data_IF_220916165744
#
_entry.id   IF_220916165744
#
_cell.length_a   1.000
_cell.length_b   1.000
_cell.length_c   1.000
_cell.angle_alpha   90.00
_cell.angle_beta   90.00
_cell.angle_gamma   90.00
#
_symmetry.space_group_name_H-M   'P 1'
#
loop_
_entity.id
_entity.type
_entity.pdbx_description
1 polymer ?
#
# COMPACT_ATOMS: atom_id res chain seq x y z
N UNK A 1 -9.78 5.40 3.16
CA UNK A 1 -11.30 6.47 3.44
C UNK A 1 -12.55 5.36 3.91
N UNK A 2 -13.04 4.84 3.17
CA UNK A 2 -14.26 3.69 3.14
C UNK A 2 -13.96 3.08 4.43
N UNK A 3 -12.84 2.12 4.48
CA UNK A 3 -12.35 1.42 4.70
C UNK A 3 -11.35 1.83 6.36
N UNK A 4 -11.44 3.12 6.44
CA UNK A 4 -10.72 3.70 7.79
C UNK A 4 -9.19 3.80 7.31
N UNK A 5 -8.93 3.69 5.71
CA UNK A 5 -7.27 4.33 5.82
C UNK A 5 -7.28 5.67 5.51
N UNK A 6 -6.14 6.81 5.77
CA UNK A 6 -6.27 7.99 4.65
C UNK A 6 -5.24 8.25 3.82
N UNK A 7 -5.08 8.45 2.59
CA UNK A 7 -4.24 8.89 1.53
C UNK A 7 -3.23 9.40 2.09
N UNK A 8 -1.92 9.16 1.14
CA UNK A 8 -0.78 9.97 1.41
C UNK A 8 -0.76 10.81 -0.07
N UNK A 9 -0.72 9.74 -1.21
CA UNK A 9 -0.95 10.31 -2.29
C UNK A 9 -1.32 9.34 -3.81
N UNK A 10 -1.07 10.01 -4.33
CA UNK A 10 -2.14 8.90 -5.44
C UNK A 10 -1.15 9.88 -7.13
N UNK A 11 -1.02 8.66 -8.11
CA UNK A 11 -0.20 8.88 -9.24
C UNK A 11 1.12 8.74 -8.59
N UNK A 12 1.82 9.72 -8.15
CA UNK A 12 3.51 9.66 -7.97
C UNK A 12 3.18 9.80 -6.50
N UNK A 13 4.49 9.19 -5.90
CA UNK A 13 4.61 9.55 -4.44
C UNK A 13 6.38 9.81 -4.01
N UNK A 14 6.78 10.16 -3.70
CA UNK A 14 8.30 10.68 -2.76
C UNK A 14 8.21 9.76 -1.27
N UNK A 15 9.32 9.13 -1.74
CA UNK A 15 9.81 7.99 -0.80
C UNK A 15 11.23 8.81 -0.51
N UNK A 16 11.09 8.35 1.05
CA UNK A 16 12.72 9.18 1.80
C UNK A 16 13.19 7.91 2.61
N UNK A 17 14.52 7.74 2.50
CA UNK A 17 14.96 6.48 3.40
C UNK A 17 15.11 7.16 4.59
N UNK A 18 15.12 6.75 5.71
CA UNK A 18 15.36 7.43 6.96
C UNK A 18 15.96 6.04 7.70
N UNK A 19 16.40 6.40 9.57
CA UNK A 19 17.55 5.21 9.81
C UNK A 19 16.27 4.90 10.43
N UNK A 20 14.74 4.71 10.41
CA UNK A 20 13.62 3.85 11.04
C UNK A 20 12.94 3.08 9.94
N UNK A 21 13.29 3.57 8.70
CA UNK A 21 12.63 3.31 7.35
C UNK A 21 12.33 3.87 6.65
N UNK A 22 11.80 3.56 5.47
CA UNK A 22 10.92 4.53 4.60
C UNK A 22 9.85 4.98 4.58
N UNK A 23 9.83 6.65 4.50
CA UNK A 23 8.69 7.13 4.30
C UNK A 23 8.12 7.87 3.36
N UNK A 24 7.13 7.74 3.18
CA UNK A 24 6.04 8.03 1.03
C UNK A 24 5.71 9.50 2.23
N UNK A 25 5.61 9.94 1.21
CA UNK A 25 4.89 11.56 1.24
C UNK A 25 3.98 12.04 -0.73
N UNK A 26 3.61 12.66 -0.56
CA UNK A 26 3.07 13.53 -1.93
C UNK A 26 3.73 14.56 -2.10
N UNK A 27 3.93 14.53 -3.27
CA UNK A 27 4.49 16.10 -4.24
C UNK A 27 3.23 16.91 -3.88
N UNK A 28 3.96 18.47 -3.90
CA UNK A 28 3.06 19.12 -3.33
C UNK A 28 1.71 19.13 -4.47
N UNK A 29 1.76 19.41 -5.83
CA UNK A 29 0.42 19.21 -6.91
C UNK A 29 -0.20 18.38 -6.44
N UNK A 30 0.13 17.28 -5.84
CA UNK A 30 -0.91 16.40 -6.18
C UNK A 30 -1.19 15.77 -4.71
N UNK A 31 -1.35 16.47 -3.37
CA UNK A 31 -1.41 15.87 -2.57
C UNK A 31 -2.82 16.56 -2.07
N UNK A 32 -3.72 15.51 -1.78
CA UNK A 32 -5.18 15.51 -1.57
C UNK A 32 -6.09 15.46 -2.16
N UNK A 33 -5.91 14.49 -3.43
CA UNK A 33 -6.77 14.38 -4.59
C UNK A 33 -6.37 13.17 -5.19
N UNK A 34 -7.39 12.62 -5.80
CA UNK A 34 -7.00 10.85 -6.75
C UNK A 34 -8.14 11.09 -8.07
N UNK A 35 -7.07 10.45 -9.11
CA UNK A 35 -7.90 10.59 -10.02
C UNK A 35 -9.00 9.21 -9.96
N UNK A 36 -10.29 9.05 -10.34
CA UNK A 36 -11.32 8.40 -10.18
C UNK A 36 -11.97 8.62 -11.73
N UNK A 37 -10.98 7.45 -12.70
CA UNK A 37 -12.11 7.05 -13.92
C UNK A 37 -13.41 7.36 -13.85
N UNK A 38 -13.70 7.60 -14.87
CA UNK A 38 -15.33 8.11 -14.80
C UNK A 38 -16.04 9.59 -14.51
N UNK A 39 -15.06 9.62 -13.16
CA UNK A 39 -15.52 10.89 -12.11
C UNK A 39 -14.75 11.81 -12.78
N UNK A 40 -13.50 11.71 -13.08
CA UNK A 40 -12.17 12.62 -12.93
C UNK A 40 -11.56 13.24 -11.57
N UNK A 41 -10.96 14.32 -11.47
CA UNK A 41 -10.30 14.66 -10.19
C UNK A 41 -11.04 14.99 -8.80
N UNK A 42 -11.13 14.20 -7.88
CA UNK A 42 -11.56 14.23 -6.36
C UNK A 42 -10.65 14.48 -5.81
N UNK A 43 -11.67 15.49 -4.61
CA UNK A 43 -10.89 15.63 -2.98
C UNK A 43 -10.28 14.93 -2.39
N UNK A 44 -9.48 14.42 -1.77
CA UNK A 44 -9.69 13.08 -0.79
C UNK A 44 -9.29 14.10 0.42
N UNK A 45 -9.24 13.46 1.87
CA UNK A 45 -8.56 13.60 3.19
C UNK A 45 -7.33 12.47 2.98
N UNK A 46 -6.00 13.50 2.96
CA UNK A 46 -4.70 13.26 2.58
C UNK A 46 -4.12 13.37 4.06
N UNK A 47 -3.51 12.22 4.53
CA UNK A 47 -2.30 12.47 5.66
C UNK A 47 -1.23 12.59 5.21
N UNK A 48 -0.26 13.62 5.65
CA UNK A 48 1.11 14.54 5.25
C UNK A 48 2.27 13.41 4.67
N UNK A 49 2.28 12.34 5.88
CA UNK A 49 3.22 11.47 5.40
C UNK A 49 2.56 9.98 6.26
N UNK A 50 3.28 8.98 5.98
CA UNK A 50 3.40 7.27 6.36
C UNK A 50 4.50 6.73 6.39
N UNK A 51 4.76 5.74 7.11
CA UNK A 51 5.73 4.72 7.22
C UNK A 51 5.09 3.61 5.63
N UNK A 52 6.28 3.87 4.95
CA UNK A 52 6.03 2.59 3.65
C UNK A 52 6.26 0.62 4.29
N UNK A 53 5.72 0.35 4.28
CA UNK A 53 5.98 -1.32 5.56
C UNK A 53 5.26 -2.24 4.74
N UNK A 54 4.69 -2.13 3.05
CA UNK A 54 4.04 -3.31 2.47
C UNK A 54 3.84 -2.15 0.79
N UNK A 55 4.22 -3.51 0.12
CA UNK A 55 3.98 -2.92 -1.72
C UNK A 55 2.89 -3.68 -2.27
N UNK A 56 1.85 -3.59 -2.89
CA UNK A 56 0.84 -4.45 -3.44
C UNK A 56 0.88 -4.55 -4.77
N UNK A 57 1.73 -4.98 -5.32
CA UNK A 57 1.63 -5.36 -6.61
C UNK A 57 0.54 -6.01 -7.54
N UNK A 58 -0.44 -5.11 -7.96
CA UNK A 58 -1.90 -5.09 -8.83
C UNK A 58 -1.31 -5.91 -10.30
N UNK A 59 -0.63 -5.81 -10.39
CA UNK A 59 -0.53 -6.83 -11.95
C UNK A 59 0.20 -8.30 -11.95
N UNK A 60 0.49 -9.04 -10.77
CA UNK A 60 0.30 -10.49 -10.59
C UNK A 60 -0.53 -10.52 -9.73
N UNK A 61 -1.43 -11.35 -10.32
CA UNK A 61 -2.17 -12.54 -9.15
C UNK A 61 -1.62 -13.52 -8.57
N UNK A 62 -2.11 -13.80 -7.10
CA UNK A 62 -1.30 -14.54 -5.91
C UNK A 62 -2.38 -15.63 -6.32
N UNK A 63 -2.17 -17.18 -6.50
CA UNK A 63 -3.40 -18.47 -6.71
C UNK A 63 -2.96 -19.07 -5.77
N UNK A 64 -1.79 -18.86 -4.44
CA UNK A 64 -1.97 -20.03 -3.63
C UNK A 64 -2.45 -19.57 -2.47
N UNK A 65 -3.53 -20.72 -1.81
CA UNK A 65 -3.98 -20.68 -0.79
C UNK A 65 -3.11 -20.07 0.39
N UNK A 66 -1.64 -20.38 0.60
CA UNK A 66 -1.28 -20.01 1.72
C UNK A 66 0.21 -19.85 0.74
N UNK A 67 0.02 -17.92 0.38
CA UNK A 67 0.88 -17.74 -0.63
C UNK A 67 2.66 -17.23 0.59
N UNK A 68 3.39 -17.68 0.00
CA UNK A 68 5.00 -16.97 0.70
C UNK A 68 5.25 -15.85 1.40
N UNK A 69 5.89 -15.82 2.13
CA UNK A 69 6.36 -14.15 2.58
C UNK A 69 7.38 -13.44 1.47
N UNK A 70 6.89 -12.72 0.58
CA UNK A 70 7.59 -12.19 -0.05
C UNK A 70 8.52 -10.59 0.20
N UNK A 71 9.02 -10.80 -0.43
CA UNK A 71 9.78 -9.28 -0.45
C UNK A 71 10.09 -8.20 -1.83
N UNK A 72 10.23 -7.35 -1.87
CA UNK A 72 10.81 -6.25 -2.98
C UNK A 72 11.68 -5.22 -2.20
N UNK A 73 12.48 -4.45 -3.11
CA UNK A 73 13.87 -3.73 -2.87
C UNK A 73 13.20 -2.24 -3.27
N UNK A 74 13.27 -1.10 -2.14
CA UNK A 74 13.24 -0.10 -2.72
C UNK A 74 13.82 0.90 -1.98
N UNK A 75 14.87 1.55 -2.44
CA UNK A 75 15.91 2.32 -1.89
C UNK A 75 16.81 1.23 -1.00
N UNK A 76 16.90 0.17 -1.71
CA UNK A 76 17.76 -0.62 -0.99
C UNK A 76 17.17 -1.55 0.35
N UNK A 77 15.83 -0.79 1.01
CA UNK A 77 15.37 -1.63 2.07
C UNK A 77 14.56 -2.88 1.51
N UNK A 78 14.68 -3.58 2.54
CA UNK A 78 13.52 -4.87 1.91
C UNK A 78 12.20 -4.74 2.31
N UNK A 79 10.99 -4.57 1.67
CA UNK A 79 9.57 -4.21 1.95
C UNK A 79 8.80 -5.18 1.33
N UNK A 80 7.85 -5.65 2.17
CA UNK A 80 6.81 -6.81 2.29
C UNK A 80 6.28 -6.71 1.10
N UNK A 81 6.08 -7.38 0.29
CA UNK A 81 5.57 -7.60 -1.05
C UNK A 81 4.19 -8.64 -1.03
N UNK A 82 3.03 -7.42 -1.52
CA UNK A 82 1.53 -8.99 -1.71
C UNK A 82 1.17 -8.78 -3.03
N UNK A 83 1.06 -9.93 -3.54
CA UNK A 83 0.42 -9.65 -4.78
C UNK A 83 -1.51 -9.56 -4.80
N UNK A 84 -1.68 -9.29 -6.03
CA UNK A 84 -3.49 -9.16 -6.19
C UNK A 84 -3.90 -10.22 -5.93
N UNK A 85 -4.99 -10.68 -5.17
CA UNK A 85 -6.32 -11.17 -5.18
C UNK A 85 -7.71 -10.39 -5.88
N UNK A 86 -8.05 -11.40 -6.47
CA UNK A 86 -9.15 -11.24 -7.10
C UNK A 86 -10.30 -11.62 -6.56
N UNK A 87 -10.85 -10.47 -6.13
CA UNK A 87 -12.35 -10.82 -5.12
C UNK A 87 -12.25 -9.78 -4.45
N UNK A 88 -14.22 -9.57 -3.78
CA UNK A 88 -13.64 -8.03 -3.07
C UNK A 88 -13.77 -8.39 -1.69
N UNK A 89 -13.26 -9.24 -1.25
CA UNK A 89 -12.62 -10.03 0.23
C UNK A 89 -11.32 -9.54 0.30
N UNK A 90 -10.18 -8.64 -1.21
CA UNK A 90 -9.02 -8.63 -1.14
C UNK A 90 -8.59 -7.05 -0.28
N UNK A 91 -9.56 -5.98 -0.43
CA UNK A 91 -9.40 -4.80 0.16
C UNK A 91 -9.51 -4.74 1.99
N UNK A 92 -10.41 -5.68 2.32
CA UNK A 92 -10.80 -6.13 3.94
C UNK A 92 -9.60 -6.25 4.78
N UNK A 93 -9.09 -7.88 3.61
CA UNK A 93 -8.11 -8.69 4.19
C UNK A 93 -6.75 -8.25 4.42
N UNK A 94 -6.42 -6.80 3.16
CA UNK A 94 -5.48 -6.19 3.18
C UNK A 94 -5.00 -5.34 4.55
N UNK A 95 -6.54 -4.42 4.72
CA UNK A 95 -6.72 -3.97 6.04
C UNK A 95 -6.33 -4.74 7.60
N UNK A 96 -6.86 -5.81 7.39
CA UNK A 96 -6.78 -6.87 8.91
C UNK A 96 -5.32 -7.30 8.70
N UNK A 97 -4.44 -7.46 7.88
CA UNK A 97 -3.02 -7.65 7.75
C UNK A 97 -2.51 -6.65 8.26
N UNK A 98 -2.83 -5.41 7.41
CA UNK A 98 -1.84 -4.18 8.42
C UNK A 98 -2.07 -3.45 9.76
N UNK A 99 -3.26 -4.00 10.00
CA UNK A 99 -3.35 -3.71 11.43
C UNK A 99 -3.20 -4.56 12.26
N UNK A 100 -2.87 -6.13 12.27
CA UNK A 100 -2.56 -7.30 12.79
C UNK A 100 -1.99 -8.23 12.71
N UNK A 101 -0.86 -7.68 11.23
CA UNK A 101 0.37 -8.49 11.09
C UNK A 101 -0.58 -9.83 10.29
N UNK A 102 0.21 -10.92 10.32
CA UNK A 102 0.00 -12.32 9.39
C UNK A 102 1.40 -13.51 10.15
N UNK A 103 0.44 -14.48 10.38
CA UNK A 103 1.19 -15.38 10.89
C UNK A 103 1.86 -15.96 9.86
N UNK A 104 3.24 -16.80 10.36
CA UNK A 104 3.51 -17.92 9.58
C UNK A 104 2.98 -19.05 9.67
N UNK A 105 2.83 -20.08 8.43
CA UNK A 105 2.07 -21.22 9.01
C UNK A 105 3.18 -21.76 9.42
N UNK A 106 4.48 -22.07 8.56
CA UNK A 106 5.90 -22.87 8.38
C UNK A 106 6.81 -22.28 9.66
N UNK A 107 6.51 -21.67 10.52
CA UNK A 107 7.39 -21.24 11.56
C UNK A 107 7.40 -22.06 13.02
#
# INVERSE_FOLDING_TARGET
>A
MALGAALVSDDQVIVTAHDQGLEATAPDALHGMIEARGMGLLRASACSRSQLTAVVDLEQLETDRLPPQLETMILNQPIRLLRRVDGPQFAPALIQLLKYGSVNPDA
#
